data_IF_691824628696
#
_entry.id   IF_691824628696
#
_cell.length_a   1.000
_cell.length_b   1.000
_cell.length_c   1.000
_cell.angle_alpha   90.00
_cell.angle_beta   90.00
_cell.angle_gamma   90.00
#
_symmetry.space_group_name_H-M   'P 1'
#
loop_
_entity.id
_entity.type
_entity.pdbx_description
1 polymer ?
#
# COMPACT_ATOMS: atom_id res chain seq x y z
N UNK A 1 17.47 0.82 -13.61
CA UNK A 1 16.96 1.34 -12.42
C UNK A 1 18.26 1.35 -11.41
N UNK A 2 18.23 2.45 -10.84
CA UNK A 2 18.57 2.26 -9.02
C UNK A 2 17.40 2.00 -8.14
N UNK A 3 18.39 1.16 -7.15
CA UNK A 3 18.32 0.68 -6.43
C UNK A 3 16.58 1.41 -5.33
N UNK A 4 17.49 2.88 -5.26
CA UNK A 4 15.81 3.23 -4.86
C UNK A 4 14.89 3.42 -5.39
N UNK A 5 14.75 3.49 -7.20
CA UNK A 5 13.95 3.55 -7.75
C UNK A 5 12.98 2.42 -7.79
N UNK A 6 13.70 1.05 -7.99
CA UNK A 6 12.97 -0.31 -7.84
C UNK A 6 12.17 -0.30 -6.34
N UNK A 7 12.67 0.49 -5.40
CA UNK A 7 12.05 -0.04 -4.14
C UNK A 7 10.81 0.95 -4.37
N UNK A 8 11.20 2.48 -4.45
CA UNK A 8 9.53 3.17 -5.03
C UNK A 8 8.32 2.85 -6.01
N UNK A 9 9.19 1.83 -6.98
CA UNK A 9 7.69 1.70 -7.81
C UNK A 9 7.21 -0.04 -6.77
N UNK A 10 7.99 -0.66 -6.52
CA UNK A 10 7.73 -1.90 -5.80
C UNK A 10 6.53 -1.39 -4.97
N UNK A 11 6.42 -0.14 -3.85
CA UNK A 11 5.89 -0.51 -3.18
C UNK A 11 4.68 0.79 -3.61
N UNK A 12 5.12 1.63 -4.98
CA UNK A 12 3.37 1.88 -5.55
C UNK A 12 2.75 0.71 -6.17
N UNK A 13 3.50 -0.16 -6.63
CA UNK A 13 2.40 -1.07 -7.38
C UNK A 13 1.84 -1.98 -6.33
N UNK A 14 2.62 -1.86 -4.96
CA UNK A 14 1.40 -2.82 -3.56
C UNK A 14 0.60 -1.83 -3.45
N UNK A 15 0.92 -0.45 -3.15
CA UNK A 15 -0.27 0.13 -3.03
C UNK A 15 -1.28 0.29 -3.62
N UNK A 16 -1.20 0.20 -5.33
CA UNK A 16 -2.09 -0.49 -6.38
C UNK A 16 -3.24 -1.11 -6.49
N UNK A 17 -2.24 -2.52 -5.92
CA UNK A 17 -2.95 -4.00 -5.55
C UNK A 17 -3.55 -3.89 -4.66
N UNK A 18 -3.40 -2.75 -3.27
CA UNK A 18 -4.36 -3.53 -2.04
C UNK A 18 -5.09 -2.15 -1.68
N UNK A 19 -5.37 -1.02 -2.58
CA UNK A 19 -6.14 0.02 -2.42
C UNK A 19 -7.64 -0.77 -3.37
N UNK A 20 -7.49 -1.80 -3.94
CA UNK A 20 -9.25 -2.13 -4.72
C UNK A 20 -9.65 -3.51 -3.65
N UNK A 21 -8.90 -4.17 -2.96
CA UNK A 21 -8.97 -4.90 -1.81
C UNK A 21 -9.76 -4.19 -0.48
N UNK A 22 -9.00 -2.68 -0.34
CA UNK A 22 -9.58 -2.25 0.91
C UNK A 22 -10.81 -1.54 0.63
N UNK A 23 -11.07 -1.14 -0.95
CA UNK A 23 -12.09 -0.74 -1.63
C UNK A 23 -13.23 -1.84 -1.04
N UNK A 24 -13.07 -2.57 -1.60
CA UNK A 24 -14.16 -3.75 -1.42
C UNK A 24 -14.01 -4.17 -0.26
N UNK A 25 -13.61 -4.22 0.54
CA UNK A 25 -13.34 -4.43 1.87
C UNK A 25 -14.84 -3.36 2.74
N UNK A 26 -14.63 -2.40 2.34
CA UNK A 26 -15.30 -1.63 2.72
C UNK A 26 -16.62 -1.85 2.04
N UNK A 27 -16.74 -1.31 1.13
CA UNK A 27 -17.99 -1.61 0.20
C UNK A 27 -19.09 -2.80 0.82
N UNK A 28 -18.12 -3.55 1.13
CA UNK A 28 -18.96 -5.19 0.63
C UNK A 28 -19.61 -5.37 2.51
N UNK A 29 -19.00 -4.08 3.35
CA UNK A 29 -19.56 -4.10 4.88
C UNK A 29 -19.30 -5.82 5.54
N UNK A 30 -17.98 -6.34 5.24
CA UNK A 30 -17.75 -7.84 5.66
C UNK A 30 -17.63 -7.27 7.22
N UNK A 31 -17.16 -5.95 7.55
CA UNK A 31 -16.34 -5.94 8.88
C UNK A 31 -18.00 -4.54 9.47
N UNK A 32 -19.02 -4.55 9.16
CA UNK A 32 -19.51 -2.85 9.53
C UNK A 32 -18.99 -1.87 9.87
N UNK A 33 -18.86 -1.40 11.22
CA UNK A 33 -18.38 -0.01 11.65
C UNK A 33 -16.97 -0.31 11.72
N UNK A 34 -16.39 -1.36 11.56
CA UNK A 34 -14.93 -2.02 11.36
C UNK A 34 -14.04 -1.86 10.43
N UNK A 35 -14.76 -1.48 8.82
CA UNK A 35 -13.90 -2.32 7.90
C UNK A 35 -13.13 -1.23 7.46
N UNK A 36 -13.25 0.38 7.79
CA UNK A 36 -12.50 1.01 7.40
C UNK A 36 -10.89 0.94 8.24
N UNK A 37 -10.76 0.57 9.65
CA UNK A 37 -9.83 0.21 10.44
C UNK A 37 -9.15 -1.18 9.69
N UNK A 38 -9.86 -2.30 9.15
CA UNK A 38 -9.19 -3.54 8.69
C UNK A 38 -9.18 -2.85 7.56
N UNK A 39 -9.27 -2.11 6.39
CA UNK A 39 -8.68 -1.91 5.29
C UNK A 39 -7.04 -1.08 5.90
N UNK A 40 -7.10 -0.42 6.57
CA UNK A 40 -6.00 0.68 6.72
C UNK A 40 -5.02 -0.83 7.81
N UNK A 41 -5.15 -1.63 8.55
CA UNK A 41 -4.42 -2.44 9.25
C UNK A 41 -3.88 -3.36 7.75
N UNK A 42 -5.13 -3.73 7.26
CA UNK A 42 -4.12 -4.58 5.96
C UNK A 42 -3.29 -3.80 4.89
N UNK A 43 -3.11 -2.01 4.80
CA UNK A 43 -2.24 -1.12 4.31
C UNK A 43 -0.90 -1.23 5.20
N UNK A 44 -0.95 -1.31 6.28
CA UNK A 44 -0.06 -1.17 7.49
C UNK A 44 0.58 -3.02 6.97
N UNK A 45 0.14 -3.95 7.27
CA UNK A 45 0.92 -4.98 6.93
C UNK A 45 0.85 -5.24 5.97
N UNK A 46 0.57 -5.26 4.70
CA UNK A 46 1.16 -4.55 3.56
C UNK A 46 2.18 -3.99 3.26
N UNK A 47 2.55 -2.90 3.64
CA UNK A 47 3.53 -1.96 3.54
C UNK A 47 4.41 -3.16 5.05
N UNK A 48 4.83 -3.29 6.06
CA UNK A 48 5.63 -4.10 6.10
C UNK A 48 6.17 -5.51 5.77
N UNK A 49 5.15 -6.53 5.10
CA UNK A 49 5.45 -7.53 4.29
C UNK A 49 6.49 -6.57 2.52
N UNK A 50 6.24 -5.35 2.47
CA UNK A 50 7.30 -4.55 1.47
C UNK A 50 8.20 -5.05 2.06
N UNK A 51 9.05 -4.86 2.97
CA UNK A 51 10.10 -4.48 3.31
C UNK A 51 10.71 -5.80 3.77
N UNK A 52 9.89 -7.19 3.81
CA UNK A 52 10.70 -8.25 3.87
C UNK A 52 10.77 -8.66 2.33
N UNK A 53 9.61 -8.49 1.96
CA UNK A 53 10.56 -8.54 0.27
C UNK A 53 11.38 -7.80 -0.31
N UNK A 54 11.87 -6.42 -0.05
CA UNK A 54 12.57 -5.47 0.05
C UNK A 54 13.76 -6.91 0.20
N UNK A 55 13.90 -7.01 1.38
CA UNK A 55 15.16 -7.75 2.39
C UNK A 55 15.46 -8.96 1.22
N UNK A 56 14.44 -9.90 1.37
CA UNK A 56 14.13 -11.47 1.17
C UNK A 56 14.58 -11.78 -0.36
N UNK A 57 13.47 -10.87 -1.37
CA UNK A 57 13.71 -10.78 -2.92
C UNK A 57 14.87 -10.05 -3.41
N UNK A 58 15.01 -8.87 -3.07
CA UNK A 58 15.63 -7.96 -3.61
C UNK A 58 16.83 -7.70 -3.28
N UNK A 59 17.54 -8.91 -2.27
CA UNK A 59 18.69 -9.23 -1.60
C UNK A 59 19.15 -7.65 -1.13
N UNK A 60 18.50 -6.75 -1.02
CA UNK A 60 19.09 -5.10 -0.88
C UNK A 60 20.03 -5.35 0.63
N UNK A 61 21.04 -5.00 0.64
CA UNK A 61 21.66 -5.31 1.58
C UNK A 61 21.66 -3.59 2.46
N UNK A 62 20.70 -3.68 3.67
CA UNK A 62 20.51 -2.46 4.37
C UNK A 62 22.44 -1.46 4.16
N UNK A 63 23.55 -2.29 4.24
CA UNK A 63 25.13 -1.87 4.00
C UNK A 63 25.30 -0.78 2.86
N UNK A 64 24.60 -1.14 1.66
CA UNK A 64 24.50 -0.61 0.15
C UNK A 64 24.31 0.70 0.20
N UNK A 65 23.38 1.08 0.83
CA UNK A 65 22.84 2.07 1.65
C UNK A 65 23.67 3.28 2.62
N UNK A 66 24.04 4.92 2.01
CA UNK A 66 24.41 5.69 2.69
C UNK A 66 23.66 6.04 4.44
N UNK A 67 21.92 5.69 4.33
CA UNK A 67 21.67 5.86 5.19
C UNK A 67 20.32 5.32 5.20
N UNK A 68 20.21 3.67 6.28
CA UNK A 68 19.56 2.93 5.87
C UNK A 68 18.18 3.54 6.60
N UNK A 69 18.27 4.67 7.42
CA UNK A 69 17.05 5.21 8.17
C UNK A 69 16.19 6.24 7.19
N UNK A 70 17.21 6.52 6.14
CA UNK A 70 15.95 7.28 4.85
C UNK A 70 15.35 6.21 4.13
N UNK A 71 16.07 4.97 4.15
CA UNK A 71 15.20 3.78 3.07
C UNK A 71 13.66 3.72 3.73
N UNK A 72 13.34 3.25 4.77
CA UNK A 72 12.10 3.22 5.91
C UNK A 72 11.25 4.23 5.28
N UNK A 73 11.92 5.62 5.67
CA UNK A 73 11.27 6.81 5.89
C UNK A 73 10.76 7.28 4.45
N UNK A 74 11.59 7.15 3.47
CA UNK A 74 11.50 7.53 2.01
C UNK A 74 10.82 6.49 1.24
N UNK A 75 9.40 6.60 1.32
CA UNK A 75 8.41 6.36 0.59
C UNK A 75 7.52 5.22 1.19
N UNK A 76 7.20 5.49 2.75
CA UNK A 76 6.38 5.18 3.56
C UNK A 76 5.33 6.54 3.34
N UNK A 77 5.81 7.19 3.34
CA UNK A 77 4.14 8.58 3.13
C UNK A 77 4.08 8.54 1.97
N UNK A 78 5.21 8.10 -0.06
CA UNK A 78 4.34 8.10 -0.89
C UNK A 78 3.32 6.78 -0.72
N UNK A 79 3.38 5.43 -0.44
CA UNK A 79 2.97 4.47 -0.13
C UNK A 79 1.46 4.41 0.56
N UNK A 80 1.54 5.31 1.59
CA UNK A 80 0.33 5.52 2.40
C UNK A 80 -0.35 6.71 1.84
N UNK A 81 -0.08 7.96 0.90
CA UNK A 81 -0.67 8.66 0.36
C UNK A 81 -1.10 7.97 -1.23
N UNK A 82 -0.31 7.27 -1.93
CA UNK A 82 -0.79 6.94 -3.19
C UNK A 82 -2.42 5.63 -2.58
N UNK A 83 -1.88 4.71 -1.55
CA UNK A 83 -2.94 3.98 -1.27
C UNK A 83 -4.04 4.31 -0.60
N UNK A 84 -4.10 5.72 -0.06
CA UNK A 84 -5.44 6.45 0.40
C UNK A 84 -6.08 6.89 -1.14
N UNK A 85 -5.12 7.76 -2.10
CA UNK A 85 -5.57 8.19 -3.40
C UNK A 85 -6.70 7.40 -3.70
N UNK A 86 -5.61 5.91 -4.21
CA UNK A 86 -6.26 5.15 -4.74
C UNK A 86 -7.41 4.06 -4.37
N UNK A 87 -7.29 3.81 -2.82
CA UNK A 87 -8.33 3.50 -2.22
C UNK A 87 -9.85 4.32 -2.32
N UNK A 88 -9.91 5.58 -2.31
CA UNK A 88 -11.28 6.47 -2.07
C UNK A 88 -11.27 6.27 -3.91
N UNK A 89 -10.44 6.42 -5.21
CA UNK A 89 -10.87 5.86 -6.56
C UNK A 89 -11.39 5.17 -6.30
N UNK A 90 -10.58 3.77 -6.36
CA UNK A 90 -11.66 2.47 -6.12
C UNK A 90 -13.07 2.50 -5.78
N UNK A 91 -13.13 3.27 -4.22
CA UNK A 91 -14.44 2.90 -3.54
C UNK A 91 -15.36 3.55 -4.20
N UNK A 92 -14.78 4.83 -4.96
CA UNK A 92 -16.22 5.85 -5.64
C UNK A 92 -16.31 5.10 -6.88
N UNK A 93 -15.41 4.61 -7.30
CA UNK A 93 -15.75 3.51 -8.64
C UNK A 93 -16.72 2.53 -8.61
N UNK A 94 -16.14 1.65 -7.34
CA UNK A 94 -17.02 0.58 -7.02
C UNK A 94 -18.50 1.07 -6.76
N UNK A 95 -18.59 1.78 -6.10
CA UNK A 95 -19.73 2.55 -5.22
C UNK A 95 -20.92 2.83 -6.40
N UNK A 96 -20.05 3.65 -7.43
CA UNK A 96 -21.11 4.23 -8.84
C UNK A 96 -21.18 3.14 -9.75
N UNK A 97 -20.15 1.62 -9.68
CA UNK A 97 -20.47 0.44 -10.59
C UNK A 97 -21.38 -0.32 -10.08
N UNK A 98 -21.91 -0.12 -8.70
CA UNK A 98 -22.84 -0.98 -7.94
C UNK A 98 -24.08 0.03 -7.81
N UNK A 99 -24.48 0.94 -8.35
CA UNK A 99 -25.55 1.88 -7.63
C UNK A 99 -26.02 2.64 -6.54
N UNK A 100 -24.97 2.31 -5.57
CA UNK A 100 -24.43 2.92 -4.39
C UNK A 100 -24.40 4.45 -4.64
N UNK A 101 -23.99 5.28 -5.54
CA UNK A 101 -23.70 6.23 -5.76
C UNK A 101 -24.54 7.06 -7.04
#
# INVERSE_FOLDING_TARGET
MNVSEKLWWSRYFLALSISPLSAYICLGGFFEEWSAYVAFALAILAYLLSYFFARYVFKVRPESLKRPRDLAIQGIFAYFVAWFAFWIFFYTMMAWASGLL
#
